data_IF_512080023007
#
_entry.id   IF_512080023007
#
_cell.length_a   1.000
_cell.length_b   1.000
_cell.length_c   1.000
_cell.angle_alpha   90.00
_cell.angle_beta   90.00
_cell.angle_gamma   90.00
#
_symmetry.space_group_name_H-M   'P 1'
#
loop_
_entity.id
_entity.type
_entity.pdbx_description
1 polymer ?
#
# COMPACT_ATOMS: atom_id res chain seq x y z
N UNK A 1 -11.20 5.30 22.79
CA UNK A 1 -12.28 4.61 22.73
C UNK A 1 -13.43 4.65 22.38
N UNK A 2 -13.66 4.77 21.05
CA UNK A 2 -15.20 5.20 20.33
C UNK A 2 -15.64 3.96 19.71
N UNK A 3 -17.18 3.75 21.27
CA UNK A 3 -18.10 2.49 20.49
C UNK A 3 -18.87 3.41 19.27
N UNK A 4 -18.42 3.87 18.00
CA UNK A 4 -19.08 4.21 16.46
C UNK A 4 -20.37 3.24 16.79
N UNK A 5 -21.77 3.77 17.14
CA UNK A 5 -23.31 3.20 17.32
C UNK A 5 -23.29 2.12 16.05
N UNK A 6 -23.07 1.09 15.98
CA UNK A 6 -23.65 0.12 15.41
C UNK A 6 -25.21 0.14 15.06
N UNK A 7 -26.06 0.84 16.12
CA UNK A 7 -27.35 1.74 16.08
C UNK A 7 -27.62 1.92 14.66
N UNK A 8 -27.36 2.95 14.16
CA UNK A 8 -27.48 3.61 13.05
C UNK A 8 -27.30 2.72 11.43
N UNK A 9 -26.67 1.88 11.65
CA UNK A 9 -26.69 1.36 10.54
C UNK A 9 -27.82 0.25 10.27
N UNK A 10 -28.59 -0.01 11.29
CA UNK A 10 -29.51 -1.20 11.40
C UNK A 10 -30.85 -1.02 10.67
N UNK A 11 -31.37 0.46 9.66
CA UNK A 11 -32.49 0.34 9.81
C UNK A 11 -33.55 0.20 8.21
N UNK A 12 -32.12 -0.23 7.56
CA UNK A 12 -32.29 -0.93 6.22
C UNK A 12 -31.65 -2.46 6.06
N UNK A 13 -33.07 -3.21 6.28
CA UNK A 13 -33.19 -4.53 6.65
C UNK A 13 -32.76 -5.51 4.84
N UNK A 14 -32.23 -4.63 3.94
CA UNK A 14 -32.06 -5.15 2.52
C UNK A 14 -31.35 -4.32 1.49
N UNK A 15 -30.42 -3.35 1.75
CA UNK A 15 -29.82 -2.31 0.85
C UNK A 15 -28.71 -3.21 1.00
N UNK A 16 -28.26 -3.17 -0.26
CA UNK A 16 -26.77 -3.36 -0.73
C UNK A 16 -25.97 -2.32 -0.18
N UNK A 17 -24.84 -2.86 0.83
CA UNK A 17 -23.26 -2.08 1.40
C UNK A 17 -22.96 -1.41 0.07
N UNK A 18 -22.88 -0.14 0.31
CA UNK A 18 -22.21 0.81 -0.52
C UNK A 18 -20.70 1.16 0.31
N UNK A 19 -19.32 0.59 -0.42
CA UNK A 19 -18.10 1.20 0.07
C UNK A 19 -17.36 1.69 -0.74
N UNK A 20 -16.78 3.41 -0.72
CA UNK A 20 -15.51 4.08 -1.17
C UNK A 20 -14.55 3.55 -0.98
N UNK A 21 -13.47 3.47 -1.30
CA UNK A 21 -12.42 3.28 -1.13
C UNK A 21 -11.42 4.58 -1.88
N UNK A 22 -10.43 4.76 -1.61
CA UNK A 22 -9.51 5.60 -1.73
C UNK A 22 -9.06 5.34 -2.95
N UNK A 23 -7.94 3.75 -3.21
CA UNK A 23 -7.45 3.43 -3.93
C UNK A 23 -8.06 2.06 -4.27
N UNK A 24 -7.56 1.73 -5.52
CA UNK A 24 -8.30 0.23 -6.17
C UNK A 24 -7.97 -1.20 -5.78
N UNK A 25 -6.37 -0.92 -4.92
CA UNK A 25 -5.82 -2.29 -4.14
C UNK A 25 -6.59 -2.27 -3.30
N UNK A 26 -6.86 -1.39 -1.84
CA UNK A 26 -8.15 -1.50 -0.64
C UNK A 26 -9.33 -1.67 -1.81
N UNK A 27 -9.86 -1.74 -2.54
CA UNK A 27 -11.22 -1.67 -3.46
C UNK A 27 -11.03 -3.15 -3.87
N UNK A 28 -10.00 -3.54 -4.05
CA UNK A 28 -10.12 -5.18 -4.69
C UNK A 28 -10.38 -5.75 -3.05
N UNK A 29 -9.55 -5.51 -2.18
CA UNK A 29 -9.85 -6.53 -0.99
C UNK A 29 -11.23 -6.19 -0.29
N UNK A 30 -12.13 -5.21 -0.65
CA UNK A 30 -13.78 -4.89 -0.13
C UNK A 30 -14.13 -5.67 -1.08
N UNK A 31 -14.38 -5.67 -2.63
CA UNK A 31 -14.51 -5.95 -3.24
C UNK A 31 -14.92 -7.52 -3.15
N UNK A 32 -13.48 -8.04 -2.95
CA UNK A 32 -13.38 -9.67 -2.50
C UNK A 32 -14.24 -10.01 -1.43
N UNK A 33 -14.21 -9.67 -0.23
CA UNK A 33 -15.00 -10.00 0.79
C UNK A 33 -16.98 -9.29 0.76
N UNK A 34 -16.97 -8.09 0.06
CA UNK A 34 -18.39 -8.03 -0.24
C UNK A 34 -19.10 -8.80 -1.38
N UNK A 35 -18.18 -9.10 -2.17
CA UNK A 35 -18.97 -10.08 -3.37
C UNK A 35 -20.31 -9.45 -3.81
N UNK A 36 -21.46 -10.01 -3.90
CA UNK A 36 -22.59 -9.51 -4.50
C UNK A 36 -23.34 -8.96 -3.63
N UNK A 37 -23.34 -8.77 -2.61
CA UNK A 37 -23.82 -8.07 -1.29
C UNK A 37 -23.60 -6.36 -0.99
N UNK A 38 -23.09 -5.98 -2.01
CA UNK A 38 -22.90 -4.61 -2.02
C UNK A 38 -21.79 -4.15 -3.49
N UNK A 39 -21.83 -3.02 -3.52
CA UNK A 39 -20.81 -2.22 -4.55
C UNK A 39 -19.45 -1.41 -3.79
N UNK A 40 -18.67 -1.47 -4.34
CA UNK A 40 -16.90 -0.92 -4.05
C UNK A 40 -17.29 0.23 -4.89
N UNK A 41 -16.85 0.98 -4.68
CA UNK A 41 -16.56 2.53 -5.80
C UNK A 41 -14.73 2.39 -5.16
N UNK A 42 -13.58 2.33 -6.05
CA UNK A 42 -12.51 2.89 -5.85
C UNK A 42 -12.37 4.42 -6.40
N UNK A 43 -11.78 5.16 -6.22
CA UNK A 43 -11.89 6.43 -6.86
C UNK A 43 -10.77 6.57 -7.71
N UNK A 44 -9.62 6.28 -6.90
CA UNK A 44 -8.24 6.40 -8.04
C UNK A 44 -8.06 5.23 -8.29
N UNK A 45 -7.88 4.83 -9.80
CA UNK A 45 -7.82 3.80 -10.40
C UNK A 45 -6.19 3.42 -11.74
N UNK A 46 -6.00 5.04 -11.86
CA UNK A 46 -5.13 5.49 -12.76
C UNK A 46 -3.58 5.65 -12.36
N UNK A 47 -2.37 4.70 -12.59
CA UNK A 47 -1.63 4.48 -11.62
C UNK A 47 -0.57 5.84 -12.14
N UNK A 48 -1.26 6.87 -12.44
CA UNK A 48 -0.18 7.94 -12.93
C UNK A 48 -1.08 9.54 -11.82
N UNK A 49 -1.74 9.07 -11.47
CA UNK A 49 -2.52 10.03 -9.68
C UNK A 49 -1.60 9.44 -8.89
N UNK A 50 -1.28 10.75 -8.20
CA UNK A 50 -0.71 10.45 -7.00
C UNK A 50 -1.66 10.76 -5.98
N UNK A 51 -1.93 9.74 -5.11
CA UNK A 51 -3.08 9.62 -4.05
C UNK A 51 -2.79 11.17 -2.80
N UNK A 52 -1.47 11.24 -2.79
CA UNK A 52 -1.36 12.33 -1.71
C UNK A 52 -1.68 13.93 -1.96
N UNK A 53 -1.52 13.75 -3.66
CA UNK A 53 -2.21 15.29 -4.60
C UNK A 53 -3.43 15.18 -4.76
N UNK A 54 -4.31 14.46 -4.75
CA UNK A 54 -5.71 14.25 -5.20
C UNK A 54 -6.75 15.37 -4.75
N UNK A 55 -7.29 15.36 -5.91
CA UNK A 55 -8.42 16.96 -5.40
C UNK A 55 -9.90 16.57 -5.88
N UNK A 56 -10.19 15.84 -4.91
CA UNK A 56 -11.92 15.19 -5.37
C UNK A 56 -12.55 15.82 -5.80
N UNK A 57 -13.71 15.59 -7.03
CA UNK A 57 -14.41 16.06 -7.64
C UNK A 57 -15.47 16.31 -6.76
N UNK A 58 -16.78 16.92 -7.25
CA UNK A 58 -18.02 16.80 -6.82
C UNK A 58 -18.81 15.37 -6.39
N UNK A 59 -18.44 14.45 -7.52
CA UNK A 59 -19.22 13.56 -7.94
C UNK A 59 -18.69 12.36 -6.78
N UNK A 60 -17.57 12.82 -6.91
CA UNK A 60 -16.70 12.02 -5.32
C UNK A 60 -17.17 12.01 -4.31
N UNK A 61 -17.51 13.42 -3.47
CA UNK A 61 -18.36 13.94 -2.46
C UNK A 61 -19.03 13.34 -2.15
N UNK A 62 -19.95 13.70 -3.68
CA UNK A 62 -21.52 12.85 -3.15
C UNK A 62 -21.93 11.02 -3.10
N UNK A 63 -20.67 10.53 -3.95
CA UNK A 63 -20.75 8.80 -3.67
C UNK A 63 -19.92 8.79 -2.31
N UNK A 64 -18.87 9.69 -1.75
CA UNK A 64 -18.77 9.64 -0.37
C UNK A 64 -19.79 9.43 0.45
N UNK A 65 -20.72 10.78 0.19
CA UNK A 65 -21.84 11.31 1.27
C UNK A 65 -23.11 9.85 1.25
N UNK A 66 -23.08 8.82 0.01
CA UNK A 66 -24.10 7.74 -0.06
C UNK A 66 -23.45 6.68 0.41
N UNK A 67 -22.37 6.16 1.18
CA UNK A 67 -21.43 4.80 1.62
C UNK A 67 -21.70 4.70 2.53
N UNK A 68 -22.12 3.63 2.70
CA UNK A 68 -21.71 2.65 4.44
C UNK A 68 -20.62 2.93 4.51
N UNK A 69 -19.78 2.96 3.79
CA UNK A 69 -18.20 2.77 4.57
C UNK A 69 -17.41 3.96 3.49
N UNK A 70 -15.95 4.49 3.93
CA UNK A 70 -15.47 4.51 3.42
C UNK A 70 -14.17 4.17 3.75
N UNK A 71 -13.14 3.57 2.64
CA UNK A 71 -12.28 2.36 3.44
C UNK A 71 -10.54 3.75 3.09
N UNK A 72 -9.98 3.97 3.60
CA UNK A 72 -8.75 4.70 2.89
C UNK A 72 -7.62 4.24 3.75
N UNK A 73 -6.27 4.93 3.09
CA UNK A 73 -4.91 4.55 4.08
C UNK A 73 -4.63 4.83 5.41
N UNK A 74 -5.61 6.00 5.37
CA UNK A 74 -5.01 7.26 6.97
C UNK A 74 -3.75 7.91 6.56
N UNK A 75 -3.15 8.17 7.71
CA UNK A 75 -1.87 8.18 8.82
C UNK A 75 -1.24 9.47 7.71
N UNK A 76 -2.16 10.33 7.24
CA UNK A 76 -1.87 11.51 5.75
C UNK A 76 -1.40 11.39 5.11
N UNK A 77 -2.01 9.76 4.39
CA UNK A 77 -1.63 9.71 3.24
C UNK A 77 -2.34 10.14 2.02
N UNK A 78 -3.79 9.99 2.10
CA UNK A 78 -5.14 10.62 1.51
C UNK A 78 -5.78 11.28 2.37
N UNK A 79 -5.52 12.08 2.71
CA UNK A 79 -5.93 13.17 3.69
C UNK A 79 -7.19 13.76 3.04
N UNK A 80 -7.81 13.90 1.74
CA UNK A 80 -8.52 14.56 1.38
C UNK A 80 -10.15 12.94 0.95
N UNK A 81 -9.81 11.89 1.35
CA UNK A 81 -10.92 11.05 2.23
C UNK A 81 -11.04 11.43 3.44
N UNK A 82 -9.77 11.62 3.85
CA UNK A 82 -10.93 12.38 5.45
C UNK A 82 -11.24 13.15 5.62
N UNK A 83 -11.39 14.35 4.77
CA UNK A 83 -12.26 15.67 4.69
C UNK A 83 -13.73 15.02 4.67
N UNK A 84 -13.47 14.56 3.41
CA UNK A 84 -14.79 13.88 2.86
C UNK A 84 -15.48 13.36 3.70
N UNK A 85 -15.10 12.60 4.65
CA UNK A 85 -15.36 11.53 5.29
C UNK A 85 -16.27 12.29 6.41
N UNK A 86 -15.64 13.30 7.15
CA UNK A 86 -15.80 14.45 8.18
C UNK A 86 -16.95 15.24 7.83
N UNK A 87 -17.25 14.92 6.38
CA UNK A 87 -18.56 16.34 6.09
C UNK A 87 -19.64 15.23 5.89
N UNK A 88 -19.70 13.69 5.59
CA UNK A 88 -20.73 12.80 5.70
C UNK A 88 -21.09 12.41 6.92
N UNK A 89 -22.09 12.65 7.44
CA UNK A 89 -23.18 12.18 8.79
C UNK A 89 -23.09 11.10 8.93
N UNK A 90 -23.45 9.76 7.78
CA UNK A 90 -23.60 8.55 8.14
C UNK A 90 -22.76 7.54 7.96
N UNK A 91 -21.33 8.20 7.29
CA UNK A 91 -20.50 6.97 6.67
C UNK A 91 -19.47 6.71 8.14
N UNK A 92 -19.04 5.76 8.00
CA UNK A 92 -18.75 4.71 9.05
C UNK A 92 -16.61 4.73 8.11
N UNK A 93 -15.99 5.24 8.80
CA UNK A 93 -14.32 5.06 8.06
C UNK A 93 -13.85 4.40 8.73
N UNK A 94 -13.15 3.57 7.63
CA UNK A 94 -12.25 2.36 8.03
C UNK A 94 -10.70 2.63 7.47
N UNK A 95 -9.81 3.64 8.23
CA UNK A 95 -8.78 3.95 8.32
C UNK A 95 -7.67 2.75 8.30
N UNK A 96 -7.04 1.97 7.57
CA UNK A 96 -6.07 0.91 7.11
C UNK A 96 -4.95 1.18 8.19
N UNK A 97 -4.31 2.46 8.63
CA UNK A 97 -2.94 2.90 9.41
C UNK A 97 -3.38 2.75 11.32
N UNK A 98 -4.25 3.76 11.50
CA UNK A 98 -4.78 3.97 12.31
C UNK A 98 -5.65 2.78 13.22
N UNK A 99 -6.56 2.37 12.59
CA UNK A 99 -7.94 1.18 13.29
C UNK A 99 -7.09 0.28 12.58
N UNK A 100 -6.51 -0.50 11.87
CA UNK A 100 -5.98 -1.68 12.24
C UNK A 100 -4.70 -2.42 12.15
N UNK A 101 -3.61 -1.13 12.57
CA UNK A 101 -2.08 -2.00 12.11
C UNK A 101 -1.90 -0.89 13.63
N UNK A 102 -2.09 0.17 14.13
CA UNK A 102 -2.09 0.86 15.14
C UNK A 102 -1.31 1.92 15.06
N UNK A 103 -1.04 2.36 13.96
CA UNK A 103 -0.28 3.67 13.05
C UNK A 103 -0.37 4.98 13.32
N UNK A 104 0.20 6.20 13.12
CA UNK A 104 -0.21 7.44 13.50
C UNK A 104 0.21 8.00 12.54
N UNK A 105 0.09 9.65 12.23
CA UNK A 105 0.72 10.52 11.21
C UNK A 105 2.25 10.58 11.69
N UNK A 106 3.36 10.66 10.80
CA UNK A 106 4.39 9.95 10.43
C UNK A 106 5.18 9.03 10.47
N UNK A 107 4.68 8.26 10.53
CA UNK A 107 4.51 6.99 9.84
C UNK A 107 4.68 6.34 8.49
N UNK A 108 5.36 5.62 8.34
CA UNK A 108 5.53 5.58 6.91
C UNK A 108 4.64 4.69 6.15
N UNK A 109 3.65 5.53 4.97
CA UNK A 109 2.25 5.30 5.03
C UNK A 109 2.13 3.89 3.50
N UNK A 110 3.32 3.03 3.36
CA UNK A 110 3.29 2.40 2.39
C UNK A 110 2.55 1.32 2.64
N UNK A 111 1.65 1.25 3.75
CA UNK A 111 0.97 0.36 4.16
C UNK A 111 0.94 -1.41 3.56
N UNK A 112 0.19 -1.10 2.65
CA UNK A 112 0.20 -1.95 1.58
C UNK A 112 1.33 -3.42 1.08
N UNK A 113 2.52 -2.54 1.47
CA UNK A 113 3.66 -3.44 1.36
C UNK A 113 4.43 -4.13 3.04
N UNK A 114 3.12 -4.07 3.20
CA UNK A 114 3.37 -5.27 4.85
C UNK A 114 2.66 -6.62 4.66
N UNK A 115 3.18 -7.32 4.38
CA UNK A 115 2.28 -8.79 3.58
C UNK A 115 1.26 -9.10 4.94
N UNK A 116 1.37 -8.67 6.07
CA UNK A 116 0.08 -8.62 7.37
C UNK A 116 -1.06 -7.86 6.36
N UNK A 117 -0.86 -6.51 5.90
CA UNK A 117 -2.05 -5.66 5.88
C UNK A 117 -3.37 -5.94 4.94
N UNK A 118 -3.17 -6.25 4.22
CA UNK A 118 -4.05 -6.90 3.36
C UNK A 118 -5.27 -7.99 4.01
N UNK A 119 -4.26 -9.49 4.67
CA UNK A 119 -4.92 -10.44 5.02
C UNK A 119 -5.71 -9.69 6.30
N UNK A 120 -4.89 -8.73 7.54
CA UNK A 120 -6.01 -8.09 8.30
C UNK A 120 -7.38 -7.81 8.00
N UNK A 121 -7.25 -6.64 6.70
CA UNK A 121 -8.23 -5.94 6.17
C UNK A 121 -9.41 -6.71 5.48
N UNK A 122 -9.44 -7.72 5.07
CA UNK A 122 -9.67 -8.33 4.35
C UNK A 122 -10.84 -9.24 5.84
N UNK A 123 -10.26 -9.14 6.74
CA UNK A 123 -10.97 -10.05 8.30
C UNK A 123 -11.81 -8.99 8.58
N UNK A 124 -11.06 -8.05 8.50
CA UNK A 124 -11.48 -6.75 9.20
C UNK A 124 -13.28 -6.42 8.46
N UNK A 125 -12.93 -6.08 7.33
CA UNK A 125 -14.28 -6.22 6.17
C UNK A 125 -15.18 -6.51 6.45
N UNK A 126 -14.52 -8.31 6.70
CA UNK A 126 -15.88 -9.21 6.96
C UNK A 126 -16.65 -8.91 8.43
N UNK A 127 -15.89 -8.66 9.50
CA UNK A 127 -16.43 -8.34 10.79
C UNK A 127 -17.51 -7.13 10.34
N UNK A 128 -17.04 -5.94 9.58
CA UNK A 128 -17.92 -4.96 9.70
C UNK A 128 -18.90 -4.91 8.53
N UNK A 129 -18.86 -5.47 7.74
CA UNK A 129 -20.05 -6.24 7.03
C UNK A 129 -20.75 -7.19 7.82
N UNK A 130 -20.57 -7.96 8.01
CA UNK A 130 -21.23 -8.77 8.88
C UNK A 130 -22.02 -8.31 10.29
N UNK A 131 -21.93 -6.95 10.66
CA UNK A 131 -22.60 -6.13 11.56
C UNK A 131 -23.43 -5.50 11.11
N UNK A 132 -23.32 -5.11 9.92
CA UNK A 132 -24.25 -4.37 9.00
C UNK A 132 -25.42 -5.71 8.71
N UNK A 133 -25.08 -6.33 7.63
CA UNK A 133 -25.75 -7.33 7.38
C UNK A 133 -25.52 -8.97 8.13
N UNK A 134 -26.23 -8.71 9.25
CA UNK A 134 -25.72 -10.32 9.95
C UNK A 134 -26.23 -11.60 9.35
N UNK A 135 -27.34 -11.62 8.18
CA UNK A 135 -27.72 -12.77 7.12
C UNK A 135 -27.05 -13.36 7.03
N UNK A 136 -26.39 -12.41 6.13
CA UNK A 136 -24.73 -12.78 5.35
C UNK A 136 -23.20 -12.73 6.17
N UNK A 137 -23.10 -13.08 7.37
CA UNK A 137 -21.79 -13.04 7.86
C UNK A 137 -21.30 -13.85 7.40
N UNK A 138 -21.47 -15.26 7.37
CA UNK A 138 -20.65 -16.30 7.19
C UNK A 138 -20.13 -16.24 5.55
N UNK A 139 -21.01 -15.62 5.00
CA UNK A 139 -20.71 -15.61 3.29
C UNK A 139 -19.71 -14.56 3.46
N UNK A 140 -19.44 -13.46 3.48
CA UNK A 140 -18.17 -12.45 4.18
C UNK A 140 -17.38 -13.00 4.85
N UNK A 141 -17.29 -13.66 5.68
CA UNK A 141 -16.02 -14.70 6.56
C UNK A 141 -15.54 -15.56 5.93
N UNK A 142 -16.57 -16.24 4.69
CA UNK A 142 -15.80 -17.32 3.66
C UNK A 142 -15.18 -16.38 2.04
N UNK A 143 -15.49 -15.53 2.01
CA UNK A 143 -15.07 -14.62 0.62
C UNK A 143 -13.48 -13.87 1.62
N UNK A 144 -13.65 -13.58 2.67
CA UNK A 144 -12.56 -13.30 3.34
C UNK A 144 -11.19 -14.11 3.24
N UNK A 145 -11.50 -15.59 3.86
CA UNK A 145 -10.72 -16.56 4.27
C UNK A 145 -10.07 -16.88 2.81
N UNK A 146 -10.95 -16.97 1.29
CA UNK A 146 -10.74 -17.34 0.06
C UNK A 146 -9.61 -15.95 -0.32
N UNK A 147 -9.86 -15.15 -0.10
CA UNK A 147 -9.11 -13.52 -0.42
C UNK A 147 -7.63 -13.80 0.65
N UNK A 148 -7.87 -14.48 1.72
CA UNK A 148 -6.74 -14.19 2.87
C UNK A 148 -5.47 -15.89 2.10
N UNK A 149 -6.34 -16.27 1.60
CA UNK A 149 -5.70 -18.10 1.24
C UNK A 149 -4.81 -17.23 -0.02
N UNK A 150 -5.54 -16.79 -0.88
CA UNK A 150 -5.12 -15.96 -2.30
C UNK A 150 -3.65 -15.23 -2.35
N UNK A 151 -3.28 -14.56 -1.22
CA UNK A 151 -2.28 -13.93 -0.72
C UNK A 151 -1.41 -14.52 -0.28
N UNK A 152 -1.31 -15.83 -0.14
CA UNK A 152 0.19 -17.06 0.74
C UNK A 152 1.39 -16.98 -0.41
N UNK A 153 1.01 -17.11 -1.88
CA UNK A 153 1.96 -17.11 -2.03
C UNK A 153 3.10 -15.90 -2.04
N UNK A 154 2.84 -14.61 -1.63
CA UNK A 154 3.52 -13.46 -1.15
C UNK A 154 4.22 -13.60 -0.10
N UNK A 155 3.70 -14.35 1.23
CA UNK A 155 4.31 -14.57 2.32
C UNK A 155 5.08 -15.76 1.96
N UNK A 156 5.09 -16.85 1.56
CA UNK A 156 5.84 -17.46 0.93
C UNK A 156 7.36 -17.18 0.29
N UNK A 157 6.59 -16.46 -0.96
CA UNK A 157 7.83 -15.90 -1.60
C UNK A 157 8.61 -15.44 -0.75
N UNK A 158 7.87 -13.87 -0.08
CA UNK A 158 9.00 -13.26 1.12
C UNK A 158 9.95 -13.94 1.76
N UNK A 159 9.45 -15.14 2.60
CA UNK A 159 10.50 -16.40 3.34
C UNK A 159 11.35 -16.98 2.41
N UNK A 160 10.87 -16.97 1.04
CA UNK A 160 12.26 -18.20 0.53
C UNK A 160 13.14 -16.85 0.21
N UNK A 161 13.04 -15.74 0.09
CA UNK A 161 13.86 -14.38 -0.82
C UNK A 161 15.08 -14.16 0.63
N UNK A 162 13.77 -13.93 1.93
CA UNK A 162 14.76 -13.59 3.11
C UNK A 162 16.03 -14.55 3.48
N UNK A 163 16.12 -16.00 2.70
CA UNK A 163 17.04 -16.73 2.37
C UNK A 163 18.49 -16.23 2.88
N UNK A 164 18.70 -15.16 1.44
CA UNK A 164 19.56 -15.06 0.73
C UNK A 164 19.50 -13.55 1.13
N UNK A 165 19.28 -12.71 2.04
CA UNK A 165 19.41 -11.32 2.15
C UNK A 165 19.36 -10.26 3.07
N UNK A 166 19.51 -11.42 4.25
CA UNK A 166 19.99 -11.04 5.74
C UNK A 166 21.18 -10.17 6.17
N UNK A 167 20.87 -8.76 6.32
CA UNK A 167 21.70 -8.13 6.58
C UNK A 167 22.30 -7.17 5.55
N UNK A 168 22.10 -7.28 4.01
CA UNK A 168 22.74 -6.83 2.87
C UNK A 168 22.16 -5.31 2.81
N UNK A 169 22.84 -4.52 2.10
CA UNK A 169 22.87 -2.98 2.36
C UNK A 169 21.66 -2.53 1.11
N UNK A 170 20.54 -1.88 0.84
CA UNK A 170 20.32 -1.49 -0.17
C UNK A 170 20.07 -0.21 0.25
N UNK A 171 19.84 1.23 -1.45
CA UNK A 171 19.64 2.37 -1.25
C UNK A 171 18.20 1.87 -1.82
N UNK A 172 17.38 3.04 -1.51
CA UNK A 172 15.82 3.66 -2.21
C UNK A 172 15.71 4.83 -2.35
N UNK A 173 15.30 5.17 -3.70
CA UNK A 173 14.61 6.59 -3.85
C UNK A 173 13.21 7.07 -3.30
N UNK A 174 12.91 6.43 -2.63
CA UNK A 174 11.63 6.66 -1.69
C UNK A 174 11.04 5.52 -1.30
N UNK A 175 10.35 6.21 0.09
CA UNK A 175 10.56 4.71 1.19
C UNK A 175 9.89 3.67 1.27
N UNK A 176 8.92 3.86 -0.21
CA UNK A 176 7.88 3.55 -1.01
C UNK A 176 8.32 1.20 -0.33
N UNK A 177 9.13 0.74 -0.48
CA UNK A 177 9.00 -0.41 -0.48
C UNK A 177 9.74 -0.93 0.98
N UNK A 178 9.91 -0.31 1.94
CA UNK A 178 10.43 -0.28 3.10
C UNK A 178 10.26 -1.28 3.76
N UNK A 179 8.41 -1.47 3.52
CA UNK A 179 8.06 -2.34 4.78
C UNK A 179 8.05 -4.16 4.52
N UNK A 180 8.65 -4.15 3.03
CA UNK A 180 8.71 -5.35 2.43
C UNK A 180 10.13 -5.47 2.23
N UNK A 181 10.83 -4.88 2.21
CA UNK A 181 12.79 -4.64 2.22
C UNK A 181 12.96 -5.05 4.07
N UNK A 182 12.24 -4.63 5.07
CA UNK A 182 12.37 -5.19 6.60
C UNK A 182 11.81 -6.48 6.38
N UNK A 183 10.85 -7.45 6.01
CA UNK A 183 10.50 -8.30 5.66
C UNK A 183 11.50 -9.32 5.16
N UNK A 184 11.99 -8.87 4.57
CA UNK A 184 12.77 -9.85 3.54
C UNK A 184 14.40 -9.90 4.02
N UNK A 185 14.53 -9.03 5.26
CA UNK A 185 15.60 -8.69 6.19
C UNK A 185 16.88 -7.66 5.42
N UNK A 186 16.65 -7.54 4.60
CA UNK A 186 17.06 -6.26 4.11
C UNK A 186 17.47 -4.93 5.21
N UNK A 187 18.39 -4.26 5.18
CA UNK A 187 19.15 -2.82 5.71
C UNK A 187 18.88 -1.78 4.88
N UNK A 188 18.12 -1.02 4.56
CA UNK A 188 18.38 0.79 4.22
C UNK A 188 19.20 1.27 4.80
N UNK A 189 20.26 1.98 3.89
CA UNK A 189 21.54 2.20 4.01
C UNK A 189 21.46 4.09 3.61
N UNK A 190 20.57 4.36 2.73
CA UNK A 190 20.05 5.78 2.53
C UNK A 190 18.88 6.48 3.19
N UNK A 191 18.25 5.92 4.32
CA UNK A 191 17.17 6.54 5.25
C UNK A 191 17.06 8.10 5.46
N UNK A 192 17.94 8.96 5.18
CA UNK A 192 17.84 10.34 5.75
C UNK A 192 17.36 10.21 4.42
N UNK A 193 18.29 10.28 3.13
CA UNK A 193 17.74 10.46 1.74
C UNK A 193 16.29 10.45 1.55
N UNK A 194 16.03 9.31 1.67
CA UNK A 194 14.89 8.95 1.57
C UNK A 194 13.64 9.41 2.38
N UNK A 195 14.20 9.72 3.49
CA UNK A 195 12.99 10.49 4.58
C UNK A 195 13.08 11.59 3.61
N UNK A 196 13.98 12.38 3.25
CA UNK A 196 14.09 13.74 2.28
C UNK A 196 12.68 13.67 1.56
N UNK A 197 12.78 13.01 0.68
CA UNK A 197 12.14 12.83 -0.29
C UNK A 197 10.72 12.11 0.01
N UNK A 198 9.80 11.95 0.99
CA UNK A 198 8.94 11.76 1.46
C UNK A 198 8.55 12.81 1.95
N UNK A 199 9.36 13.71 2.50
CA UNK A 199 8.84 15.22 3.25
C UNK A 199 8.85 16.11 2.51
N UNK A 200 8.99 15.72 0.81
CA UNK A 200 9.07 16.62 -0.08
C UNK A 200 9.67 18.21 0.13
N UNK A 201 10.64 17.66 0.29
CA UNK A 201 12.08 18.48 0.64
C UNK A 201 13.86 18.24 -0.06
N UNK A 202 14.28 19.07 -0.65
CA UNK A 202 15.41 18.76 -1.18
C UNK A 202 16.61 17.90 -0.07
N UNK A 203 17.00 16.36 -0.90
CA UNK A 203 18.23 15.59 -0.15
C UNK A 203 19.21 16.75 -0.15
N UNK A 204 20.06 16.34 0.58
CA UNK A 204 21.18 17.04 0.88
C UNK A 204 22.78 16.78 -0.27
N UNK A 205 23.39 17.48 -0.73
CA UNK A 205 24.33 17.34 -1.43
C UNK A 205 25.27 16.50 -1.07
N UNK A 206 25.50 15.92 0.06
CA UNK A 206 26.21 15.31 1.24
C UNK A 206 25.31 13.64 1.28
N UNK A 207 23.84 13.96 1.47
CA UNK A 207 23.21 12.38 1.06
C UNK A 207 23.09 12.00 -0.54
N UNK A 208 23.20 12.82 -1.70
CA UNK A 208 22.96 12.32 -2.79
C UNK A 208 24.85 11.98 -3.19
N UNK A 209 25.90 12.38 -2.90
CA UNK A 209 27.19 11.82 -2.77
C UNK A 209 27.43 10.83 -2.41
N UNK A 210 26.99 10.71 -0.93
CA UNK A 210 27.03 9.01 -0.01
C UNK A 210 25.99 7.84 -1.23
N UNK A 211 24.95 8.23 -1.46
CA UNK A 211 24.43 7.10 -2.40
C UNK A 211 25.41 6.91 -3.93
N UNK A 212 25.42 8.04 -4.46
CA UNK A 212 26.52 7.95 -5.47
C UNK A 212 27.99 7.02 -4.93
N UNK A 213 28.58 7.01 -4.14
CA UNK A 213 29.81 6.46 -3.98
C UNK A 213 29.09 4.61 -3.45
N UNK A 214 28.10 4.46 -2.23
CA UNK A 214 27.66 3.45 -2.53
C UNK A 214 27.49 2.21 -3.51
N UNK A 215 26.84 2.89 -4.56
CA UNK A 215 26.78 1.69 -5.69
C UNK A 215 27.90 2.21 -6.45
N UNK A 216 28.52 3.34 -6.68
CA UNK A 216 30.13 2.90 -7.45
C UNK A 216 30.98 1.89 -6.81
N UNK A 217 31.01 1.80 -5.39
CA UNK A 217 31.52 0.95 -4.68
C UNK A 217 31.25 -0.56 -4.20
N UNK A 218 30.45 -0.57 -5.07
CA UNK A 218 29.22 -1.64 -4.74
C UNK A 218 28.86 -2.45 -3.53
N UNK A 219 28.66 -1.40 -2.65
CA UNK A 219 28.14 -1.56 -1.18
C UNK A 219 26.79 -1.96 -0.74
N UNK A 220 25.97 -1.44 -1.98
CA UNK A 220 24.48 -1.92 -1.67
C UNK A 220 24.61 -3.42 -2.64
N UNK A 221 23.05 -4.34 -2.23
CA UNK A 221 22.71 -5.30 -3.04
C UNK A 221 22.21 -5.15 -4.24
N UNK A 222 21.15 -4.35 -4.40
CA UNK A 222 20.47 -3.02 -5.44
C UNK A 222 19.86 -1.86 -4.64
N UNK A 223 19.55 -1.03 -5.66
CA UNK A 223 19.22 0.15 -5.59
C UNK A 223 17.00 0.32 -6.50
N UNK A 224 16.78 0.63 -5.00
CA UNK A 224 15.12 0.42 -5.67
C UNK A 224 14.61 1.89 -6.27
N UNK A 225 14.46 1.44 -7.06
CA UNK A 225 13.40 2.75 -7.63
C UNK A 225 12.26 2.39 -7.80
N UNK A 226 11.45 3.86 -7.73
CA UNK A 226 10.24 4.19 -7.45
C UNK A 226 9.97 4.51 -9.07
N UNK A 227 9.41 3.55 -10.08
CA UNK A 227 9.43 4.27 -11.19
C UNK A 227 8.29 5.45 -11.53
N UNK A 228 7.51 5.13 -10.62
CA UNK A 228 6.12 6.87 -10.65
C UNK A 228 7.21 8.15 -9.69
N UNK A 229 7.74 7.87 -9.57
CA UNK A 229 8.30 8.71 -9.21
C UNK A 229 9.93 9.11 -9.45
N UNK A 230 10.48 9.33 -10.70
CA UNK A 230 12.13 9.27 -11.45
C UNK A 230 12.39 11.08 -11.73
N UNK A 231 12.95 11.47 -10.35
CA UNK A 231 13.76 12.75 -10.81
C UNK A 231 15.29 12.68 -11.35
N UNK A 232 15.85 13.84 -12.05
CA UNK A 232 17.00 13.90 -12.53
C UNK A 232 18.02 13.23 -11.41
N UNK A 233 18.26 13.11 -10.20
CA UNK A 233 18.34 12.94 -9.43
C UNK A 233 18.79 11.12 -9.01
N UNK A 234 17.47 10.97 -8.98
CA UNK A 234 16.91 9.06 -9.23
C UNK A 234 17.80 8.91 -10.76
N UNK A 235 17.54 9.52 -11.18
CA UNK A 235 17.95 8.97 -12.82
C UNK A 235 19.19 9.01 -12.92
N UNK A 236 19.98 9.66 -12.58
CA UNK A 236 21.56 10.08 -12.43
C UNK A 236 21.63 8.33 -11.24
N UNK A 237 21.45 8.41 -10.65
CA UNK A 237 21.55 7.01 -9.75
C UNK A 237 21.37 5.81 -10.45
N UNK A 238 20.85 5.81 -11.34
CA UNK A 238 20.22 4.46 -11.64
C UNK A 238 21.32 4.58 -12.96
N UNK A 239 21.99 5.39 -13.73
CA UNK A 239 22.92 5.43 -15.00
C UNK A 239 24.14 4.90 -13.83
N UNK A 240 24.53 5.05 -12.99
CA UNK A 240 25.76 5.10 -12.36
C UNK A 240 25.74 3.45 -11.72
N UNK A 241 24.28 3.42 -11.66
CA UNK A 241 24.01 1.79 -10.90
C UNK A 241 24.61 0.53 -12.29
N UNK A 242 23.96 1.10 -13.24
CA UNK A 242 23.89 0.32 -15.03
C UNK A 242 25.97 0.22 -14.72
N UNK A 243 26.03 1.48 -14.94
CA UNK A 243 27.87 1.63 -14.69
C UNK A 243 28.53 0.63 -14.18
N UNK A 244 27.99 0.68 -13.00
CA UNK A 244 29.19 -0.40 -11.97
C UNK A 244 28.52 -2.06 -11.54
N UNK A 245 27.32 -2.10 -12.39
CA UNK A 245 26.75 -3.65 -12.79
C UNK A 245 26.14 -3.87 -10.90
N UNK A 246 25.20 -2.82 -10.44
CA UNK A 246 24.49 -2.48 -9.71
C UNK A 246 23.62 -3.12 -9.64
N UNK A 247 22.52 -4.05 -9.93
CA UNK A 247 21.39 -3.80 -9.88
C UNK A 247 19.90 -2.83 -9.47
N UNK A 248 19.18 -2.97 -10.17
CA UNK A 248 18.11 -2.12 -9.71
C UNK A 248 16.85 -2.78 -9.74
N UNK A 249 15.84 -2.55 -9.01
CA UNK A 249 14.64 -3.09 -8.25
C UNK A 249 13.70 -1.82 -8.22
N UNK A 250 12.87 -2.26 -9.70
CA UNK A 250 11.98 -1.25 -9.74
C UNK A 250 10.45 -1.60 -9.21
N UNK A 251 10.17 -0.93 -8.39
CA UNK A 251 8.36 -0.77 -7.55
C UNK A 251 8.08 0.24 -8.32
N UNK A 252 6.80 0.10 -8.07
CA UNK A 252 5.40 1.07 -7.90
C UNK A 252 4.80 1.72 -7.15
N UNK A 253 4.40 2.91 -6.47
CA UNK A 253 3.87 2.94 -5.48
C UNK A 253 1.85 2.80 -5.04
N UNK A 254 1.59 3.10 -6.84
CA UNK A 254 0.47 2.67 -6.93
C UNK A 254 0.54 1.25 -7.66
N UNK A 255 -1.44 0.69 -7.86
CA UNK A 255 -0.98 -0.52 -8.43
C UNK A 255 -0.93 -0.59 -10.15
N UNK A 256 -0.21 -0.99 -11.05
CA UNK A 256 -0.13 -1.26 -11.95
C UNK A 256 -1.70 -1.50 -12.89
N UNK A 257 -1.91 -0.64 -14.12
CA UNK A 257 -2.87 -0.86 -14.45
C UNK A 257 -3.50 -2.57 -15.14
N UNK A 258 -5.03 -2.76 -14.98
CA UNK A 258 -4.82 -4.52 -14.89
C UNK A 258 -4.13 -5.29 -14.29
N UNK A 259 -3.49 -5.07 -13.14
CA UNK A 259 -2.83 -5.81 -12.18
C UNK A 259 -3.64 -6.13 -10.97
N UNK A 260 -3.75 -7.63 -10.49
CA UNK A 260 -4.23 -8.20 -9.44
C UNK A 260 -3.11 -7.24 -8.03
N UNK A 261 -3.79 -7.12 -6.72
CA UNK A 261 -3.07 -6.76 -5.94
C UNK A 261 -1.57 -7.82 -5.63
N UNK A 262 -1.83 -9.14 -5.69
CA UNK A 262 -1.25 -9.93 -6.03
C UNK A 262 -0.08 -10.04 -7.04
N UNK A 263 -0.62 -9.68 -8.16
CA UNK A 263 -0.13 -9.92 -9.14
C UNK A 263 1.27 -9.09 -8.96
N UNK A 264 0.78 -7.43 -8.74
CA UNK A 264 1.59 -6.49 -8.33
C UNK A 264 3.02 -6.97 -7.51
N UNK A 265 2.89 -7.63 -6.25
CA UNK A 265 3.36 -7.90 -5.01
C UNK A 265 4.36 -9.09 -5.93
N UNK A 266 4.19 -9.91 -6.46
CA UNK A 266 4.55 -11.24 -6.90
C UNK A 266 5.61 -10.58 -8.33
N UNK A 267 5.16 -9.98 -8.89
CA UNK A 267 6.37 -9.33 -10.07
C UNK A 267 6.98 -8.74 -9.73
N UNK A 268 7.15 -7.60 -8.73
CA UNK A 268 8.17 -7.16 -7.50
C UNK A 268 8.95 -8.15 -7.31
N UNK A 269 8.06 -9.59 -6.30
CA UNK A 269 9.29 -9.87 -5.53
C UNK A 269 9.99 -11.38 -6.64
N UNK A 270 9.44 -11.61 -7.62
CA UNK A 270 9.92 -12.21 -8.51
C UNK A 270 11.21 -11.55 -9.61
N UNK A 271 11.19 -10.01 -9.54
CA UNK A 271 12.55 -9.30 -10.21
C UNK A 271 13.64 -9.40 -8.67
N UNK A 272 12.98 -9.23 -8.33
CA UNK A 272 14.15 -9.46 -6.45
C UNK A 272 14.59 -10.72 -6.93
N UNK A 273 13.99 -11.82 -7.19
CA UNK A 273 14.71 -13.56 -6.98
C UNK A 273 15.76 -13.58 -8.47
N UNK A 274 15.19 -12.99 -9.51
CA UNK A 274 16.28 -12.70 -10.97
C UNK A 274 17.77 -11.81 -10.11
N UNK A 275 17.79 -10.85 -9.20
CA UNK A 275 18.30 -10.09 -8.99
C UNK A 275 19.55 -10.94 -7.75
N UNK A 276 18.68 -11.49 -6.95
CA UNK A 276 19.59 -12.51 -6.40
C UNK A 276 19.96 -13.81 -6.65
N UNK A 277 19.59 -14.02 -7.93
CA UNK A 277 19.97 -15.19 -8.77
C UNK A 277 21.78 -14.88 -9.22
N UNK A 278 21.41 -13.96 -9.92
CA UNK A 278 22.88 -12.99 -10.37
C UNK A 278 23.93 -12.50 -9.60
N UNK A 279 23.64 -12.24 -7.86
CA UNK A 279 24.67 -12.25 -7.13
C UNK A 279 25.65 -13.66 -6.28
N UNK A 280 25.01 -15.20 -7.52
CA UNK A 280 25.86 -16.14 -7.16
C UNK A 280 26.89 -16.65 -7.66
#
# INVERSE_FOLDING_TARGET
MGEVNAAKLSSSKTSKIKVVASVDFYGEAAKAVLGNKGTVTSVIKNPSIDPHDYQPTSNVAKKVSEANFVLYNGIGYDTWMTKLAKNSKDVVSIRVGEDLLGKKDGDNPHLWYQSKTMPKLANYLAKRFGEVQPKNKKYFQKNAKKFVKSLKPIQRKIKQLSKNSKGKLVDVSEPVFDYTLKELGYKEHNTHFAKSVEDSTDPSPKDIKAMQNDVKNRKIAFFVENTQATDKIVGNIVKIAKAHNVPVLKVTETMPKGKTYKEWMMDQLNQLEKIQKQEK
#
